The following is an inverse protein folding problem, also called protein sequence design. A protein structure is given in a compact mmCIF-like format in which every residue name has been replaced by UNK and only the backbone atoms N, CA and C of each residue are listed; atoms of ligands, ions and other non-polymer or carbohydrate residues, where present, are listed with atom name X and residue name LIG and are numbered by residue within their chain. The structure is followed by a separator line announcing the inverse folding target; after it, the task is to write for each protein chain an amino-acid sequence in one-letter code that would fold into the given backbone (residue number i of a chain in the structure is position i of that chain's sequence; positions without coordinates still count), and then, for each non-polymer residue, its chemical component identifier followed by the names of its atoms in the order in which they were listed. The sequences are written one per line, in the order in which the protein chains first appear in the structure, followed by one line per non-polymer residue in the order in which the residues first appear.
data_IF_172639752858
#
_entry.id   IF_172639752858
#
_cell.length_a   1.000
_cell.length_b   1.000
_cell.length_c   1.000
_cell.angle_alpha   90.00
_cell.angle_beta   90.00
_cell.angle_gamma   90.00
#
_symmetry.space_group_name_H-M   'P 1'
#
loop_
_entity.id
_entity.type
_entity.pdbx_description
1 polymer ?
#
# COMPACT_ATOMS: atom_id res chain seq x y z
N UNK A 1 -2.03 -3.11 -17.33
CA UNK A 1 -3.40 -4.15 -17.28
C UNK A 1 -4.33 -3.25 -16.70
N UNK A 2 -5.57 -3.32 -17.49
CA UNK A 2 -7.21 -2.36 -17.16
C UNK A 2 -7.94 -3.24 -16.28
N UNK A 3 -8.13 -2.10 -15.20
CA UNK A 3 -9.11 -2.91 -14.61
C UNK A 3 -10.45 -3.10 -15.22
N UNK A 4 -11.23 -4.04 -14.89
CA UNK A 4 -12.85 -3.97 -15.71
C UNK A 4 -14.07 -3.15 -15.06
N UNK A 5 -15.18 -2.60 -16.03
CA UNK A 5 -15.91 -1.53 -15.66
C UNK A 5 -16.33 -2.37 -14.06
N UNK A 6 -16.78 -3.29 -13.98
CA UNK A 6 -17.06 -4.45 -12.54
C UNK A 6 -16.08 -3.98 -11.39
N UNK A 7 -15.08 -3.88 -11.82
CA UNK A 7 -13.86 -3.77 -10.54
C UNK A 7 -13.66 -2.22 -10.49
N UNK A 8 -13.96 -1.31 -11.12
CA UNK A 8 -13.84 0.65 -11.13
C UNK A 8 -15.25 0.76 -10.17
N UNK A 9 -16.35 -0.13 -10.66
CA UNK A 9 -17.30 -0.06 -10.20
C UNK A 9 -17.69 -0.40 -8.44
N UNK A 10 -16.74 -1.32 -8.10
CA UNK A 10 -16.31 -1.86 -7.03
C UNK A 10 -15.51 -1.25 -5.88
N UNK A 11 -14.56 -0.45 -6.91
CA UNK A 11 -13.68 0.43 -5.95
C UNK A 11 -14.63 1.42 -5.55
N UNK A 12 -15.10 2.19 -6.59
CA UNK A 12 -16.09 3.30 -6.02
C UNK A 12 -17.34 3.14 -4.68
N UNK A 13 -17.95 1.69 -4.39
CA UNK A 13 -18.68 1.44 -4.05
C UNK A 13 -18.12 1.15 -2.57
N UNK A 14 -16.63 0.39 -2.32
CA UNK A 14 -16.12 -0.20 -1.46
C UNK A 14 -15.13 0.22 -0.98
N UNK A 15 -14.19 0.88 -1.56
CA UNK A 15 -13.15 2.04 -1.07
C UNK A 15 -11.95 1.06 -1.54
N UNK A 16 -11.80 0.11 -2.08
CA UNK A 16 -10.78 -0.72 -2.45
C UNK A 16 -10.47 -2.08 -3.81
N UNK A 17 -9.84 -2.19 -4.30
CA UNK A 17 -10.07 -3.34 -5.00
C UNK A 17 -8.66 -4.67 -4.53
N UNK A 18 -9.16 -5.61 -4.77
CA UNK A 18 -8.35 -6.56 -3.87
C UNK A 18 -8.54 -8.30 -4.52
N UNK A 19 -8.01 -8.87 -4.68
CA UNK A 19 -6.29 -9.15 -5.04
C UNK A 19 -6.15 -8.64 -6.30
N UNK A 20 -5.66 -7.82 -7.19
CA UNK A 20 -5.06 -7.99 -8.56
C UNK A 20 -3.67 -8.45 -8.34
N UNK A 21 -2.99 -9.27 -9.29
CA UNK A 21 -2.08 -9.89 -9.88
C UNK A 21 -1.24 -8.63 -10.82
N UNK A 22 -0.09 -8.61 -10.17
CA UNK A 22 0.64 -7.24 -10.54
C UNK A 22 1.38 -7.45 -11.11
N UNK A 23 2.43 -8.72 -10.44
CA UNK A 23 3.53 -9.28 -10.46
C UNK A 23 3.87 -10.64 -11.06
N UNK A 24 4.58 -11.57 -12.01
CA UNK A 24 4.58 -12.75 -12.07
C UNK A 24 5.58 -13.12 -10.53
N UNK A 25 5.95 -14.51 -10.58
CA UNK A 25 6.83 -14.95 -9.37
C UNK A 25 8.95 -14.49 -9.55
N UNK A 26 8.89 -14.23 -10.91
CA UNK A 26 10.33 -14.17 -11.24
C UNK A 26 10.37 -12.53 -10.75
N UNK A 27 9.19 -11.58 -10.83
CA UNK A 27 8.89 -10.31 -10.49
C UNK A 27 9.27 -10.00 -9.22
N UNK A 28 8.33 -10.75 -8.08
CA UNK A 28 8.05 -11.00 -7.01
C UNK A 28 9.81 -11.50 -6.16
N UNK A 29 10.47 -12.55 -6.76
CA UNK A 29 11.66 -12.66 -6.54
C UNK A 29 12.50 -11.49 -6.50
N UNK A 30 12.81 -11.16 -7.36
CA UNK A 30 13.55 -9.89 -7.67
C UNK A 30 13.01 -8.69 -6.81
N UNK A 31 11.98 -8.38 -6.60
CA UNK A 31 11.47 -7.30 -5.62
C UNK A 31 12.19 -7.85 -3.72
N UNK A 32 11.82 -9.23 -3.77
CA UNK A 32 12.42 -9.24 -2.38
C UNK A 32 13.88 -9.35 -2.08
N UNK A 33 14.31 -10.01 -3.09
CA UNK A 33 15.85 -9.90 -3.49
C UNK A 33 16.25 -8.42 -3.31
N UNK A 34 16.14 -7.30 -3.98
CA UNK A 34 15.79 -6.32 -3.60
C UNK A 34 15.64 -5.46 -2.21
N UNK A 35 14.80 -5.96 -2.02
CA UNK A 35 14.70 -5.53 -0.59
C UNK A 35 15.54 -5.93 0.46
N UNK A 36 15.74 -7.41 0.48
CA UNK A 36 16.57 -7.85 1.23
C UNK A 36 18.05 -7.46 0.98
N UNK A 37 18.51 -6.40 0.23
CA UNK A 37 19.86 -6.08 0.28
C UNK A 37 19.84 -4.83 0.61
N UNK A 38 18.25 -4.27 0.98
CA UNK A 38 18.24 -2.94 1.66
C UNK A 38 18.10 -3.02 2.58
N UNK A 39 17.30 -4.52 3.22
CA UNK A 39 17.04 -4.84 4.88
C UNK A 39 18.56 -4.39 5.14
N UNK A 40 19.45 -5.40 4.97
CA UNK A 40 20.34 -6.19 5.41
C UNK A 40 21.81 -4.94 5.47
N UNK A 41 21.03 -3.28 4.80
CA UNK A 41 22.30 -2.34 4.72
C UNK A 41 21.69 -0.77 6.18
N UNK A 42 20.28 -1.42 5.95
CA UNK A 42 19.53 -0.16 6.72
C UNK A 42 19.16 -0.74 8.30
N UNK A 43 19.12 -2.29 8.45
CA UNK A 43 18.63 -3.07 8.99
C UNK A 43 17.28 -2.76 10.13
N UNK A 44 17.21 -4.00 10.30
CA UNK A 44 15.93 -4.99 10.36
C UNK A 44 14.76 -4.00 11.08
N UNK A 45 15.59 -3.15 12.31
CA UNK A 45 14.45 -2.15 13.42
C UNK A 45 14.31 -0.81 11.88
N UNK A 46 14.98 -0.57 11.56
CA UNK A 46 14.74 0.87 10.72
C UNK A 46 13.86 0.28 9.55
N UNK A 47 13.81 -0.74 9.29
CA UNK A 47 12.77 -1.82 8.00
C UNK A 47 11.72 -1.89 8.37
N UNK A 48 11.32 -2.19 9.77
CA UNK A 48 10.09 -2.12 10.06
C UNK A 48 8.66 -1.07 9.62
N UNK A 49 9.36 0.15 9.56
CA UNK A 49 8.47 1.36 9.46
C UNK A 49 9.04 2.45 8.67
N UNK A 50 10.62 2.25 9.09
CA UNK A 50 11.21 3.70 8.88
C UNK A 50 11.68 3.80 7.15
N UNK A 51 11.48 3.20 6.47
CA UNK A 51 11.72 3.33 4.95
C UNK A 51 10.53 3.87 4.67
N UNK A 52 10.74 5.60 4.34
CA UNK A 52 9.89 6.19 3.62
C UNK A 52 10.43 7.01 3.08
N UNK A 53 9.81 6.85 1.73
CA UNK A 53 10.49 8.09 0.43
C UNK A 53 11.70 7.22 -0.24
N UNK A 54 12.28 6.28 0.18
CA UNK A 54 13.57 5.42 -0.70
C UNK A 54 13.34 5.40 -2.54
N UNK A 55 12.15 5.96 -3.34
CA UNK A 55 12.13 5.60 -4.25
C UNK A 55 12.97 6.90 -5.03
N UNK A 56 13.61 8.05 -3.90
CA UNK A 56 14.12 9.05 -4.13
C UNK A 56 15.92 8.37 -4.78
N UNK A 57 16.21 7.30 -3.76
CA UNK A 57 17.56 6.73 -4.00
C UNK A 57 17.71 5.39 -4.03
N UNK A 58 16.50 4.82 -4.37
CA UNK A 58 16.58 3.58 -4.53
C UNK A 58 16.12 3.16 -6.04
N UNK A 59 17.12 2.74 -7.50
CA UNK A 59 15.80 2.61 -8.68
C UNK A 59 14.65 1.49 -8.59
N UNK A 60 14.88 0.12 -8.03
CA UNK A 60 13.89 -0.21 -7.74
C UNK A 60 12.99 -0.19 -7.12
N UNK A 61 12.61 0.81 -5.91
CA UNK A 61 11.48 0.97 -5.08
C UNK A 61 11.01 2.22 -6.38
N UNK A 62 12.08 2.96 -7.31
CA UNK A 62 10.96 3.69 -8.50
C UNK A 62 10.42 2.77 -9.39
N UNK A 63 11.12 2.10 -9.74
CA UNK A 63 10.66 1.04 -10.59
C UNK A 63 8.99 0.23 -10.31
N UNK A 64 9.34 -0.21 -9.10
CA UNK A 64 8.43 -0.56 -8.62
C UNK A 64 6.64 0.21 -8.65
N UNK A 65 7.43 1.75 -8.08
CA UNK A 65 6.09 2.62 -7.75
C UNK A 65 5.72 3.09 -9.21
N UNK A 66 6.24 2.82 -10.30
CA UNK A 66 6.27 3.30 -11.58
C UNK A 66 6.02 2.19 -12.49
N UNK A 67 5.61 0.91 -12.20
CA UNK A 67 5.11 -0.36 -12.89
C UNK A 67 4.17 -0.16 -13.72
N UNK A 68 4.12 -0.29 -15.21
CA UNK A 68 3.29 0.34 -16.03
C UNK A 68 1.51 -0.67 -15.75
N UNK A 69 1.84 -1.60 -15.14
CA UNK A 69 -0.02 -2.56 -14.56
C UNK A 69 -0.53 -1.85 -13.58
N UNK A 70 0.85 -1.55 -12.20
CA UNK A 70 0.30 -0.56 -11.33
C UNK A 70 -0.57 0.81 -11.60
N UNK A 71 0.29 1.88 -12.31
CA UNK A 71 -0.28 2.92 -13.28
C UNK A 71 -1.27 3.09 -14.01
N UNK A 72 -1.71 2.16 -14.48
CA UNK A 72 -2.54 1.17 -15.22
C UNK A 72 -4.09 1.47 -14.54
N UNK A 73 -4.09 0.70 -13.15
CA UNK A 73 -4.83 0.46 -12.84
C UNK A 73 -5.25 1.64 -11.50
N UNK A 74 -4.07 2.35 -11.45
CA UNK A 74 -4.03 3.67 -10.82
C UNK A 74 -5.09 4.68 -11.19
N UNK A 75 -4.64 5.11 -12.91
CA UNK A 75 -5.18 5.96 -13.44
C UNK A 75 -6.95 5.49 -14.47
N UNK A 76 -6.80 4.15 -13.79
CA UNK A 76 -8.87 3.90 -14.60
C UNK A 76 -9.03 4.36 -13.10
N UNK A 77 -8.86 5.04 -12.06
CA UNK A 77 -9.80 5.37 -11.16
C UNK A 77 -9.46 7.37 -10.56
N UNK A 78 -8.56 7.45 -10.98
CA UNK A 78 -8.44 8.66 -10.91
C UNK A 78 -7.77 9.74 -12.12
N UNK A 79 -7.86 8.65 -13.03
CA UNK A 79 -7.34 9.60 -14.42
C UNK A 79 -6.26 9.78 -14.77
N UNK A 80 -6.00 10.60 -15.57
CA UNK A 80 -4.52 10.11 -16.45
C UNK A 80 -3.22 11.29 -15.57
N UNK A 81 -3.42 11.96 -14.67
CA UNK A 81 -2.57 13.07 -14.24
C UNK A 81 -2.34 12.21 -13.09
N UNK A 82 -1.15 11.44 -12.70
CA UNK A 82 -0.70 10.71 -11.49
C UNK A 82 0.33 11.56 -11.00
N UNK A 83 0.34 11.88 -9.83
CA UNK A 83 1.53 12.37 -8.54
C UNK A 83 1.84 11.00 -7.63
N UNK A 84 3.17 10.84 -7.98
CA UNK A 84 3.46 10.17 -6.83
C UNK A 84 3.90 10.76 -5.27
N UNK A 85 3.18 10.65 -4.79
CA UNK A 85 3.36 11.31 -3.33
C UNK A 85 4.47 10.93 -2.47
N UNK A 86 4.68 9.54 -1.90
CA UNK A 86 5.05 8.65 -1.45
C UNK A 86 5.45 7.39 -1.64
N UNK A 87 6.45 6.72 -0.76
CA UNK A 87 6.43 5.22 -1.06
C UNK A 87 6.62 4.59 0.44
N UNK A 88 6.82 4.05 0.50
CA UNK A 88 6.45 3.65 2.36
C UNK A 88 6.51 1.35 2.93
N UNK A 89 8.07 1.03 2.99
CA UNK A 89 7.40 -0.16 3.31
C UNK A 89 7.10 -0.15 4.48
N UNK A 90 5.41 -1.42 5.57
CA UNK A 90 5.20 -1.70 6.46
C UNK A 90 6.37 -2.94 6.76
N UNK A 91 7.22 -3.16 7.32
CA UNK A 91 7.68 -4.92 7.38
C UNK A 91 7.28 -4.90 8.94
N UNK A 92 6.08 -6.64 8.82
CA UNK A 92 5.50 -7.37 10.47
C UNK A 92 6.97 -8.27 10.74
N UNK A 93 7.66 -8.55 11.41
CA UNK A 93 8.55 -9.32 11.99
C UNK A 93 7.66 -10.08 12.84
N UNK A 94 8.08 -11.42 12.95
CA UNK A 94 7.47 -13.00 13.90
C UNK A 94 8.12 -12.48 15.34
N UNK A 95 7.61 -11.95 16.59
CA UNK A 95 8.03 -12.21 17.86
C UNK A 95 7.50 -10.82 18.53
N UNK A 96 7.27 -9.87 17.35
CA UNK A 96 6.50 -8.48 18.01
C UNK A 96 4.77 -8.72 18.00
N UNK A 97 4.54 -9.36 19.06
CA UNK A 97 3.07 -9.41 19.31
C UNK A 97 2.13 -8.12 19.66
N UNK A 98 3.01 -7.03 20.18
CA UNK A 98 2.48 -5.78 21.07
C UNK A 98 2.54 -4.51 20.26
N UNK A 99 2.54 -4.86 18.81
CA UNK A 99 2.58 -3.51 18.15
C UNK A 99 1.45 -3.88 16.59
N UNK A 100 0.27 -3.39 17.24
CA UNK A 100 -0.68 -3.41 15.43
C UNK A 100 -1.20 -1.76 15.48
N UNK A 101 -1.58 -1.74 14.55
CA UNK A 101 -2.24 -0.45 13.89
C UNK A 101 -3.53 -0.33 13.86
N UNK A 102 -3.91 0.73 14.91
CA UNK A 102 -5.69 0.89 15.12
C UNK A 102 -6.06 1.20 13.45
N UNK A 103 -7.39 1.19 13.76
CA UNK A 103 -8.37 1.41 12.47
C UNK A 103 -7.79 3.08 12.10
N UNK A 104 -7.82 3.57 11.23
CA UNK A 104 -7.29 4.67 10.71
C UNK A 104 -7.47 4.86 9.05
N UNK A 105 -7.44 6.32 8.77
CA UNK A 105 -7.22 6.92 7.29
C UNK A 105 -6.46 7.33 6.68
N UNK A 106 -5.93 7.34 5.40
CA UNK A 106 -4.63 7.70 5.20
C UNK A 106 -4.75 9.60 5.05
N UNK A 107 -5.71 9.71 4.17
CA UNK A 107 -5.70 10.85 3.90
C UNK A 107 -6.07 12.38 4.52
N UNK A 108 -6.32 11.89 6.33
CA UNK A 108 -6.63 12.96 7.08
C UNK A 108 -5.32 13.81 7.40
N UNK A 109 -4.19 13.36 7.18
CA UNK A 109 -3.07 14.10 7.26
C UNK A 109 -2.10 14.82 5.94
N UNK A 110 -2.68 14.94 5.49
CA UNK A 110 -1.85 15.22 3.92
C UNK A 110 -1.97 16.56 3.25
N UNK A 111 -2.87 17.29 3.77
CA UNK A 111 -3.54 18.75 3.32
C UNK A 111 -3.74 19.05 1.69
N UNK A 112 -4.07 17.95 1.12
CA UNK A 112 -4.66 17.95 -0.54
C UNK A 112 -6.00 18.60 -0.96
N UNK A 113 -5.71 19.01 -1.51
CA UNK A 113 -6.63 19.84 -2.73
C UNK A 113 -7.29 19.51 -4.12
N UNK A 114 -8.16 18.64 -4.53
CA UNK A 114 -9.43 18.08 -3.60
C UNK A 114 -8.70 16.76 -2.99
N UNK A 115 -9.25 16.46 -1.62
CA UNK A 115 -8.47 15.18 -0.83
C UNK A 115 -8.64 14.28 -1.29
N UNK A 116 -8.14 13.54 -2.50
CA UNK A 116 -8.14 12.33 -2.78
C UNK A 116 -6.69 11.89 -2.95
N UNK A 117 -6.38 10.63 -2.44
CA UNK A 117 -5.39 10.10 -2.86
C UNK A 117 -5.77 8.72 -2.72
N UNK A 118 -5.07 7.78 -3.71
CA UNK A 118 -4.76 6.39 -3.89
C UNK A 118 -3.58 5.63 -3.23
N UNK A 119 -3.94 4.70 -2.46
CA UNK A 119 -2.63 3.92 -1.64
C UNK A 119 -2.48 2.32 -2.85
N UNK A 120 -1.31 1.73 -3.71
CA UNK A 120 -1.03 0.93 -4.07
C UNK A 120 -0.06 0.21 -2.84
N UNK A 121 -0.93 -0.63 -2.71
CA UNK A 121 -0.66 -2.16 -1.58
C UNK A 121 0.19 -2.97 -2.22
N UNK A 122 1.34 -3.00 -2.38
CA UNK A 122 1.73 -4.32 -2.81
C UNK A 122 2.77 -5.44 -2.09
N UNK A 123 2.14 -6.53 -1.90
CA UNK A 123 2.44 -7.23 -1.52
C UNK A 123 4.05 -7.91 -1.68
N UNK A 124 5.28 -7.36 -0.88
CA UNK A 124 6.54 -8.00 -1.47
C UNK A 124 6.84 -9.58 -0.62
N UNK A 125 6.15 -9.87 0.10
CA UNK A 125 6.03 -10.76 0.42
C UNK A 125 4.38 -11.76 0.83
N UNK A 126 4.38 -12.94 0.78
CA UNK A 126 2.69 -13.56 0.83
C UNK A 126 2.54 -12.53 2.07
N UNK A 127 1.50 -12.16 2.27
CA UNK A 127 0.27 -11.38 3.60
C UNK A 127 -1.16 -12.12 3.30
N UNK A 128 -0.50 -12.56 4.57
CA UNK A 128 -2.36 -13.62 4.86
C UNK A 128 -2.61 -13.08 6.88
N UNK A 129 -3.66 -13.67 7.41
CA UNK A 129 -4.07 -12.95 8.77
C UNK A 129 -2.68 -13.80 9.56
N UNK A 130 -1.75 -14.57 9.66
CA UNK A 130 -1.30 -14.77 10.36
C UNK A 130 0.00 -14.07 10.42
N UNK A 131 0.50 -12.98 9.44
CA UNK A 131 1.16 -12.36 9.46
C UNK A 131 0.49 -10.80 9.18
N UNK A 132 -0.18 -10.59 9.27
CA UNK A 132 -1.01 -9.00 9.66
C UNK A 132 -1.21 -8.52 8.26
N UNK A 133 -1.66 -9.20 7.49
CA UNK A 133 -2.31 -8.62 6.33
C UNK A 133 -3.20 -7.28 6.94
N UNK A 134 -3.77 -6.95 5.98
CA UNK A 134 -4.21 -5.44 5.76
C UNK A 134 -5.62 -5.54 5.89
N UNK A 135 -6.40 -4.71 6.51
CA UNK A 135 -7.72 -5.11 6.74
C UNK A 135 -8.29 -3.79 6.70
N UNK A 136 -9.57 -3.92 5.84
CA UNK A 136 -10.35 -2.74 5.12
C UNK A 136 -11.95 -2.79 5.58
N UNK A 137 -12.66 -1.97 5.73
CA UNK A 137 -13.85 -1.64 6.64
C UNK A 137 -14.72 -1.35 5.00
N UNK A 138 -15.32 -2.28 4.16
CA UNK A 138 -16.03 -1.23 2.61
C UNK A 138 -16.94 -0.71 3.07
N UNK A 139 -16.71 0.77 1.99
CA UNK A 139 -17.16 1.74 2.25
C UNK A 139 -17.28 3.06 2.76
N UNK A 140 -16.41 2.73 4.24
CA UNK A 140 -15.92 4.09 4.83
C UNK A 140 -15.77 5.31 4.25
N UNK A 141 -14.89 5.07 2.94
CA UNK A 141 -13.99 6.21 2.12
C UNK A 141 -15.60 6.76 2.30
N UNK A 142 -16.84 6.67 2.23
CA UNK A 142 -17.84 7.84 1.19
C UNK A 142 -18.15 8.48 2.57
N UNK A 143 -18.30 8.22 4.23
CA UNK A 143 -18.32 8.67 4.96
C UNK A 143 -18.12 10.23 5.35
N UNK A 144 -17.07 10.26 5.04
CA UNK A 144 -15.75 11.49 5.13
C UNK A 144 -14.98 11.32 6.21
N UNK A 145 -14.31 12.29 6.99
CA UNK A 145 -13.57 12.03 8.18
C UNK A 145 -14.49 11.49 9.28
N UNK A 146 -14.23 10.60 9.90
CA UNK A 146 -14.62 10.08 10.81
C UNK A 146 -13.35 9.84 12.38
N UNK A 147 -13.52 10.73 13.33
CA UNK A 147 -12.82 10.28 14.39
C UNK A 147 -12.82 9.16 14.89
N UNK A 148 -12.07 8.04 14.26
CA UNK A 148 -12.54 6.23 15.07
C UNK A 148 -12.12 6.23 16.66
N UNK A 149 -13.18 6.31 17.81
CA UNK A 149 -12.58 6.37 18.97
C UNK A 149 -11.65 4.70 18.65
N UNK A 150 -10.92 4.35 19.92
CA UNK A 150 -10.20 3.08 19.67
C UNK A 150 -11.42 2.22 20.20
N UNK A 151 -11.36 1.41 19.25
CA UNK A 151 -11.70 0.19 19.56
C UNK A 151 -10.27 -0.93 19.14
N UNK A 152 -10.27 -1.83 20.03
CA UNK A 152 -9.09 -2.57 20.24
C UNK A 152 -9.78 -3.84 19.51
N UNK A 153 -9.22 -3.95 18.29
CA UNK A 153 -9.10 -4.91 17.68
C UNK A 153 -9.48 -6.61 18.13
N UNK A 154 -10.61 -6.95 17.83
CA UNK A 154 -10.84 -8.13 18.43
C UNK A 154 -9.96 -9.81 17.64
#
# INVERSE_FOLDING_TARGET
MTLSNLQIASFKKAGYISPIRIADQTQGDYCRDQFNQLEAAEGREKSMIGLLDRHMDHPFIWELATQPDILDCIEAVIGPNILLLATHFFCKYGGSSDRFVAWHQDVTYWGLEPPMAVTAWYAVDDSDRDNGCMQIIPGTHAAGWEPFEHQPGS
#
